data_IF_000759115988
#
_entry.id   IF_000759115988
#
_cell.length_a   1.000
_cell.length_b   1.000
_cell.length_c   1.000
_cell.angle_alpha   90.00
_cell.angle_beta   90.00
_cell.angle_gamma   90.00
#
_symmetry.space_group_name_H-M   'P 1'
#
loop_
_entity.id
_entity.type
_entity.pdbx_description
1 polymer ?
#
# COMPACT_ATOMS: atom_id res chain seq x y z
N UNK A 1 16.38 2.60 -23.84
CA UNK A 1 17.05 3.32 -22.74
C UNK A 1 18.41 2.82 -22.49
N UNK A 2 18.89 4.31 -22.33
CA UNK A 2 20.38 4.62 -21.95
C UNK A 2 21.49 4.43 -23.32
N UNK A 3 21.39 4.69 -24.62
CA UNK A 3 22.26 4.49 -25.64
C UNK A 3 23.64 4.86 -25.54
N UNK A 4 23.98 5.96 -24.62
CA UNK A 4 24.91 7.10 -24.68
C UNK A 4 25.98 6.79 -23.47
N UNK A 5 25.29 5.79 -22.39
CA UNK A 5 25.99 5.18 -21.57
C UNK A 5 26.92 3.61 -21.67
N UNK A 6 28.28 3.97 -21.72
CA UNK A 6 29.17 2.65 -22.32
C UNK A 6 29.40 1.92 -20.75
N UNK A 7 29.92 0.47 -20.84
CA UNK A 7 30.56 0.36 -19.81
C UNK A 7 29.65 -0.51 -18.31
N UNK A 8 28.17 -0.42 -18.80
CA UNK A 8 27.82 -0.63 -17.22
C UNK A 8 28.07 -2.33 -16.67
N UNK A 9 28.25 -2.11 -15.54
CA UNK A 9 28.23 -3.71 -15.11
C UNK A 9 27.19 -3.74 -14.07
N UNK A 10 26.77 -4.96 -13.87
CA UNK A 10 25.54 -5.60 -12.91
C UNK A 10 26.27 -5.48 -11.42
N UNK A 11 25.90 -4.66 -10.84
CA UNK A 11 26.38 -4.95 -9.32
C UNK A 11 26.37 -5.58 -8.21
N UNK A 12 24.31 -6.01 -8.79
CA UNK A 12 23.62 -6.82 -7.94
C UNK A 12 22.05 -7.30 -9.05
N UNK A 13 22.01 -8.91 -8.19
CA UNK A 13 20.81 -9.15 -8.42
C UNK A 13 20.07 -9.72 -7.65
N UNK A 14 18.32 -9.64 -7.64
CA UNK A 14 18.20 -10.07 -6.31
C UNK A 14 16.40 -9.73 -6.94
N UNK A 15 15.67 -10.74 -5.97
CA UNK A 15 14.26 -10.92 -6.50
C UNK A 15 13.43 -10.88 -5.01
N UNK A 16 12.12 -9.79 -5.00
CA UNK A 16 11.65 -9.67 -4.06
C UNK A 16 10.13 -11.02 -4.09
N UNK A 17 9.45 -10.49 -3.52
CA UNK A 17 7.73 -11.41 -3.14
C UNK A 17 7.33 -10.34 -3.22
N UNK A 18 6.40 -10.74 -4.35
CA UNK A 18 5.07 -9.51 -4.87
C UNK A 18 3.84 -10.10 -4.52
N UNK A 19 3.01 -9.26 -3.56
CA UNK A 19 1.37 -9.83 -3.89
C UNK A 19 0.90 -8.30 -4.26
N UNK A 20 -0.30 -8.79 -4.56
CA UNK A 20 -1.38 -7.39 -5.56
C UNK A 20 -2.72 -8.30 -5.23
N UNK A 21 -3.43 -7.28 -5.13
CA UNK A 21 -5.09 -6.97 -4.91
C UNK A 21 -5.50 -7.09 -6.68
N UNK A 22 -7.01 -7.16 -6.56
CA UNK A 22 -7.58 -7.50 -7.83
C UNK A 22 -7.20 -6.01 -8.60
N UNK A 23 -7.59 -4.81 -8.20
CA UNK A 23 -7.35 -3.76 -8.52
C UNK A 23 -5.73 -2.87 -8.03
N UNK A 24 -4.71 -3.39 -8.04
CA UNK A 24 -3.80 -3.29 -7.58
C UNK A 24 -3.60 -2.12 -6.37
N UNK A 25 -4.60 -1.85 -5.49
CA UNK A 25 -4.76 -0.72 -4.05
C UNK A 25 -4.38 -1.77 -2.99
N UNK A 26 -3.84 -0.81 -2.38
CA UNK A 26 -3.47 -1.76 -0.99
C UNK A 26 -5.06 -2.09 0.05
N UNK A 27 -4.80 -2.35 1.56
CA UNK A 27 -6.17 -2.30 2.30
C UNK A 27 -5.33 -1.38 3.71
N UNK A 28 -6.05 -0.30 3.85
CA UNK A 28 -6.04 0.68 4.81
C UNK A 28 -7.55 0.77 5.14
N UNK A 29 -7.49 0.90 7.14
CA UNK A 29 -8.65 0.93 7.85
C UNK A 29 -8.41 -0.14 8.61
N UNK A 30 -9.97 0.06 9.42
CA UNK A 30 -10.30 -1.16 10.71
C UNK A 30 -10.46 -2.12 9.71
N UNK A 31 -10.25 -3.29 11.30
CA UNK A 31 -11.17 -4.60 11.22
C UNK A 31 -12.52 -4.68 11.18
N UNK A 32 -13.35 -5.81 10.28
CA UNK A 32 -14.50 -5.36 10.71
C UNK A 32 -15.22 -6.29 11.99
N UNK A 33 -14.48 -7.00 12.26
CA UNK A 33 -14.96 -8.09 13.26
C UNK A 33 -14.17 -7.67 14.33
N UNK A 34 -13.03 -7.02 14.73
CA UNK A 34 -12.29 -6.88 15.96
C UNK A 34 -12.39 -5.18 15.70
N UNK A 35 -12.88 -4.55 16.75
CA UNK A 35 -12.74 -2.81 17.25
C UNK A 35 -11.34 -2.28 17.42
N UNK A 36 -10.25 -3.09 17.96
CA UNK A 36 -9.05 -2.00 18.23
C UNK A 36 -7.77 -3.17 17.20
N UNK A 37 -8.37 -3.33 15.86
CA UNK A 37 -7.18 -3.55 14.82
C UNK A 37 -7.36 -2.70 13.53
N UNK A 38 -6.20 -2.46 13.10
CA UNK A 38 -6.31 -2.14 12.04
C UNK A 38 -5.10 -2.27 11.15
N UNK A 39 -5.90 -2.33 9.53
CA UNK A 39 -4.68 -2.59 8.56
C UNK A 39 -4.10 -1.42 8.06
N UNK A 40 -2.61 -1.81 7.28
CA UNK A 40 -1.79 -0.98 6.39
C UNK A 40 -1.24 -1.73 6.02
N UNK A 41 -1.88 -2.32 4.74
CA UNK A 41 -1.49 -3.96 3.51
C UNK A 41 -0.92 -3.08 2.17
N UNK A 42 0.26 -2.34 2.02
CA UNK A 42 0.34 -1.90 1.13
C UNK A 42 0.87 -2.62 -0.39
N UNK A 43 -0.16 -3.61 -0.42
CA UNK A 43 0.10 -4.14 -1.67
C UNK A 43 0.76 -3.99 -2.94
N UNK A 44 0.76 -4.82 -3.85
CA UNK A 44 1.38 -4.02 -5.31
C UNK A 44 2.86 -3.24 -5.56
N UNK A 45 3.00 -2.78 -6.69
CA UNK A 45 4.20 -1.70 -7.04
C UNK A 45 4.26 -0.57 -6.50
N UNK A 46 3.91 -0.20 -5.98
CA UNK A 46 3.23 1.26 -5.12
C UNK A 46 3.11 1.04 -3.62
N UNK A 47 3.54 -0.36 -3.11
CA UNK A 47 3.48 -0.49 -1.94
C UNK A 47 4.15 0.52 -0.94
N UNK A 48 5.28 1.03 -1.41
CA UNK A 48 6.11 2.33 -0.46
C UNK A 48 5.02 3.21 -0.38
N UNK A 49 4.43 3.36 -1.77
CA UNK A 49 3.93 4.96 -1.32
C UNK A 49 2.78 4.46 -0.51
N UNK A 50 2.14 3.43 -0.83
CA UNK A 50 0.84 3.22 -0.24
C UNK A 50 0.98 3.08 1.51
N UNK A 51 2.38 2.92 1.47
CA UNK A 51 2.61 2.32 3.07
C UNK A 51 2.74 4.30 3.50
N UNK A 52 3.21 5.50 3.32
CA UNK A 52 3.31 6.77 3.56
C UNK A 52 1.43 7.16 3.46
N UNK A 53 0.64 6.92 2.21
CA UNK A 53 -0.55 7.68 2.40
C UNK A 53 -1.13 6.96 3.19
N UNK A 54 -0.76 5.27 4.21
CA UNK A 54 -2.05 4.85 4.77
C UNK A 54 -1.37 5.25 6.14
N UNK A 55 -0.16 5.43 6.56
CA UNK A 55 0.15 6.17 7.82
C UNK A 55 -0.52 7.40 7.85
N UNK A 56 -0.95 7.98 7.14
CA UNK A 56 -1.45 9.69 6.88
C UNK A 56 -2.56 9.52 7.26
N UNK A 57 -3.07 8.21 6.49
CA UNK A 57 -5.08 7.56 6.63
C UNK A 57 -4.69 7.69 8.11
N UNK A 58 -4.51 6.42 8.50
CA UNK A 58 -4.68 6.08 9.63
C UNK A 58 -4.10 7.14 10.90
N UNK A 59 -3.35 7.80 10.71
CA UNK A 59 -3.17 8.88 12.01
C UNK A 59 -3.99 9.63 11.91
N UNK A 60 -4.41 10.45 11.08
CA UNK A 60 -5.96 11.07 10.88
C UNK A 60 -6.96 10.19 11.32
N UNK A 61 -7.31 9.21 11.44
CA UNK A 61 -8.16 8.23 11.84
C UNK A 61 -8.21 8.15 13.31
N UNK A 62 -7.40 7.96 13.33
CA UNK A 62 -7.18 7.84 14.83
C UNK A 62 -7.13 9.12 16.22
N UNK A 63 -7.14 10.80 15.21
CA UNK A 63 -7.39 11.45 16.04
C UNK A 63 -8.78 12.33 15.18
N UNK A 64 -9.13 11.37 15.05
CA UNK A 64 -11.04 11.17 14.66
C UNK A 64 -11.59 12.02 13.12
N UNK A 65 -10.62 12.37 12.64
CA UNK A 65 -10.65 12.77 11.35
C UNK A 65 -10.34 11.61 10.42
N UNK A 66 -11.83 11.23 9.79
CA UNK A 66 -11.55 10.60 8.38
C UNK A 66 -11.08 11.04 6.92
N UNK A 67 -10.36 10.18 6.55
CA UNK A 67 -9.59 10.65 5.00
C UNK A 67 -10.71 10.12 4.10
N UNK A 68 -11.38 11.01 3.45
CA UNK A 68 -12.23 10.72 2.06
C UNK A 68 -11.55 9.71 1.31
N UNK A 69 -10.30 9.59 1.17
CA UNK A 69 -9.47 9.04 -0.04
C UNK A 69 -9.38 7.36 0.64
N UNK A 70 -9.96 6.95 2.02
CA UNK A 70 -9.80 5.67 2.72
C UNK A 70 -10.75 5.11 2.13
N UNK A 71 -11.58 5.20 1.74
CA UNK A 71 -12.79 4.28 1.07
C UNK A 71 -12.05 3.70 -0.24
N UNK A 72 -10.97 3.87 -0.68
CA UNK A 72 -11.04 3.43 -1.85
C UNK A 72 -9.47 2.22 -1.27
N UNK A 73 -9.45 2.33 -0.32
CA UNK A 73 -8.43 1.27 0.20
C UNK A 73 -9.23 0.33 1.61
N UNK A 74 -10.35 0.54 1.68
CA UNK A 74 -10.89 -0.32 2.52
C UNK A 74 -11.19 -1.45 2.22
N UNK A 75 -10.01 -2.20 3.81
CA UNK A 75 -10.33 -3.68 4.03
C UNK A 75 -11.10 -4.88 3.05
N UNK A 76 -12.63 -4.03 3.54
CA UNK A 76 -13.69 -4.85 2.98
C UNK A 76 -14.12 -4.58 1.70
N UNK A 77 -13.71 -3.96 0.75
CA UNK A 77 -14.06 -3.39 -0.55
C UNK A 77 -14.39 -4.58 -1.73
N UNK A 78 -13.95 -5.93 -1.16
CA UNK A 78 -14.47 -7.13 -1.82
C UNK A 78 -15.25 -8.47 -1.03
N UNK A 79 -15.37 -7.26 -0.15
CA UNK A 79 -16.79 -8.24 0.34
C UNK A 79 -18.17 -8.77 -0.08
N UNK A 80 -18.94 -9.16 -0.43
CA UNK A 80 -20.28 -9.28 -0.75
C UNK A 80 -21.04 -8.77 0.50
#
# INVERSE_FOLDING_TARGET
MFKDIKNIEIEFKYCGAFASTPDNLGFVGPDKKHNNLWYLLGYGANGILFAILGAIMLSQLYSGKENKDMKLFKVDRFDN
#
